data_IF_679079816243
#
_entry.id   IF_679079816243
#
_cell.length_a   1.000
_cell.length_b   1.000
_cell.length_c   1.000
_cell.angle_alpha   90.00
_cell.angle_beta   90.00
_cell.angle_gamma   90.00
#
_symmetry.space_group_name_H-M   'P 1'
#
loop_
_entity.id
_entity.type
_entity.pdbx_description
1 polymer ?
#
# COMPACT_ATOMS: atom_id res chain seq x y z
N UNK A 1 13.56 14.41 -14.33
CA UNK A 1 12.48 14.59 -13.54
C UNK A 1 11.87 13.60 -13.65
N UNK A 2 11.39 12.38 -12.82
CA UNK A 2 10.59 11.91 -13.04
C UNK A 2 8.92 11.79 -13.54
N UNK A 3 8.52 10.84 -14.57
CA UNK A 3 7.35 11.36 -14.71
C UNK A 3 6.34 11.27 -13.76
N UNK A 4 6.08 10.76 -12.54
CA UNK A 4 5.04 10.81 -11.17
C UNK A 4 5.89 11.77 -10.32
N UNK A 5 6.91 12.90 -10.44
CA UNK A 5 7.44 13.32 -9.78
C UNK A 5 6.06 14.60 -9.28
N UNK A 6 6.30 14.85 -8.04
CA UNK A 6 5.15 15.72 -7.23
C UNK A 6 3.95 15.63 -7.45
N UNK A 7 3.40 13.99 -7.99
CA UNK A 7 2.13 13.29 -7.89
C UNK A 7 1.93 12.62 -6.55
N UNK A 8 0.46 12.14 -5.85
CA UNK A 8 0.59 11.81 -5.16
C UNK A 8 -0.55 10.74 -5.48
N UNK A 9 -0.65 9.36 -4.77
CA UNK A 9 -1.79 8.18 -4.75
C UNK A 9 -1.77 7.25 -4.15
N UNK A 10 -2.91 6.66 -3.71
CA UNK A 10 -3.22 5.78 -2.78
C UNK A 10 -3.25 4.09 -3.88
N UNK A 11 -2.40 3.07 -3.01
CA UNK A 11 -2.49 2.05 -3.72
C UNK A 11 -3.27 1.05 -3.33
N UNK A 12 -3.91 0.16 -4.08
CA UNK A 12 -5.17 -0.86 -2.62
C UNK A 12 -4.39 -2.47 -3.72
N UNK A 13 -4.76 -3.54 -2.67
CA UNK A 13 -4.34 -4.34 -3.58
C UNK A 13 -3.26 -5.11 -3.60
N UNK A 14 -1.97 -4.53 -2.91
CA UNK A 14 -0.91 -5.11 -2.73
C UNK A 14 -0.87 -5.88 -1.57
N UNK A 15 -0.44 -7.59 -1.62
CA UNK A 15 -0.69 -8.42 -0.80
C UNK A 15 1.03 -9.05 -0.76
N UNK A 16 1.54 -9.13 -1.44
CA UNK A 16 3.78 -9.20 -1.18
C UNK A 16 4.21 -8.85 -2.60
N UNK A 17 5.33 -9.25 -2.85
CA UNK A 17 6.32 -8.88 -3.80
C UNK A 17 5.87 -9.03 -4.77
N UNK A 18 5.06 -9.95 -5.50
CA UNK A 18 4.25 -10.60 -6.51
C UNK A 18 2.96 -10.32 -7.06
N UNK A 19 2.91 -8.97 -6.33
CA UNK A 19 1.18 -8.51 -6.43
C UNK A 19 1.69 -7.67 -8.07
N UNK A 20 0.70 -7.56 -8.61
CA UNK A 20 0.47 -6.71 -9.96
C UNK A 20 0.36 -4.79 -9.34
N UNK A 21 0.02 -4.56 -8.42
CA UNK A 21 0.20 -3.73 -7.67
C UNK A 21 1.00 -3.12 -7.40
N UNK A 22 1.60 -3.98 -6.86
CA UNK A 22 3.05 -3.98 -6.23
C UNK A 22 3.92 -3.38 -7.43
N UNK A 23 3.91 -4.10 -8.48
CA UNK A 23 4.67 -4.13 -10.41
C UNK A 23 4.55 -2.86 -10.14
N UNK A 24 3.20 -1.80 -10.33
CA UNK A 24 2.49 -0.94 -10.40
C UNK A 24 3.21 0.35 -9.44
N UNK A 25 3.31 -0.16 -8.51
CA UNK A 25 3.85 0.99 -7.46
C UNK A 25 5.54 0.94 -7.28
N UNK A 26 6.25 -0.15 -7.46
CA UNK A 26 7.55 0.37 -7.66
C UNK A 26 7.46 1.14 -9.14
N UNK A 27 7.41 1.30 -10.75
CA UNK A 27 7.38 2.08 -11.08
C UNK A 27 7.22 3.56 -10.75
N UNK A 28 6.21 3.35 -9.97
CA UNK A 28 5.10 4.73 -9.82
C UNK A 28 6.45 5.47 -8.76
N UNK A 29 6.77 4.97 -7.48
CA UNK A 29 8.11 5.38 -6.51
C UNK A 29 9.26 5.25 -7.28
N UNK A 30 10.16 4.76 -8.23
CA UNK A 30 11.23 4.91 -8.96
C UNK A 30 11.09 6.19 -10.06
N UNK A 31 9.54 6.85 -10.42
CA UNK A 31 9.40 7.51 -10.92
C UNK A 31 9.24 9.13 -10.28
N UNK A 32 9.72 9.46 -9.00
CA UNK A 32 9.53 10.29 -7.96
C UNK A 32 7.87 10.55 -7.55
N UNK A 33 7.37 9.49 -7.80
CA UNK A 33 5.94 9.38 -7.11
C UNK A 33 5.96 9.16 -5.41
N UNK A 34 4.63 9.75 -4.50
CA UNK A 34 4.77 9.52 -3.64
C UNK A 34 3.25 8.80 -3.39
N UNK A 35 3.39 7.65 -2.47
CA UNK A 35 2.10 6.61 -2.54
C UNK A 35 1.53 6.10 -1.23
N UNK A 36 0.76 6.26 -0.88
CA UNK A 36 0.28 5.24 0.32
C UNK A 36 -0.06 4.42 0.26
N UNK A 37 -0.02 3.15 0.67
CA UNK A 37 -0.86 2.00 0.05
C UNK A 37 -2.02 1.45 2.03
N UNK A 38 -2.82 0.24 1.34
CA UNK A 38 -3.36 -0.72 2.17
C UNK A 38 -2.86 -2.01 1.96
N UNK A 39 -3.56 -2.21 3.47
CA UNK A 39 -4.03 -3.73 3.05
C UNK A 39 -5.21 -4.57 3.95
N UNK A 40 -5.34 -5.95 3.72
CA UNK A 40 -6.60 -6.25 3.83
C UNK A 40 -6.49 -6.27 5.39
N UNK A 41 -7.12 -5.73 6.67
CA UNK A 41 -7.55 -6.39 7.59
C UNK A 41 -6.80 -7.67 8.03
N UNK A 42 -6.02 -7.91 9.11
CA UNK A 42 -5.64 -9.12 9.69
C UNK A 42 -6.85 -10.09 10.37
N UNK A 43 -6.81 -10.91 10.33
CA UNK A 43 -7.68 -11.20 11.29
C UNK A 43 -7.62 -11.32 12.96
N UNK A 44 -8.50 -11.27 13.82
CA UNK A 44 -7.94 -11.10 15.45
C UNK A 44 -7.13 -11.84 15.92
N UNK A 45 -7.54 -13.05 15.45
CA UNK A 45 -6.94 -14.17 15.86
C UNK A 45 -5.01 -14.21 15.19
N UNK A 46 -4.77 -13.63 14.07
CA UNK A 46 -3.61 -13.66 13.47
C UNK A 46 -2.71 -12.71 14.51
N UNK A 47 -2.07 -13.18 15.71
CA UNK A 47 -0.98 -12.35 16.16
C UNK A 47 0.60 -11.84 15.04
N UNK A 48 0.37 -12.50 14.55
CA UNK A 48 1.87 -12.32 13.52
C UNK A 48 1.30 -10.86 12.24
N UNK A 49 0.19 -10.53 12.02
CA UNK A 49 -0.41 -9.63 11.43
C UNK A 49 0.05 -9.77 9.75
N UNK A 50 -0.51 -11.03 9.21
CA UNK A 50 0.09 -11.65 7.99
C UNK A 50 0.68 -10.37 6.97
N UNK A 51 -0.83 -10.24 6.89
CA UNK A 51 -1.36 -9.26 5.90
C UNK A 51 -0.50 -7.92 5.76
N UNK A 52 -0.74 -7.65 6.91
CA UNK A 52 0.42 -5.73 7.38
C UNK A 52 1.52 -6.34 6.92
N UNK A 53 2.26 -7.28 7.81
CA UNK A 53 3.61 -7.70 7.44
C UNK A 53 4.13 -7.59 5.92
N UNK A 54 3.59 -8.41 5.34
CA UNK A 54 3.95 -8.61 3.86
C UNK A 54 4.10 -7.94 3.14
N UNK A 55 2.97 -6.30 3.21
CA UNK A 55 2.56 -5.17 2.67
C UNK A 55 4.09 -4.35 2.90
N UNK A 56 4.28 -4.51 4.33
CA UNK A 56 4.89 -3.55 5.29
C UNK A 56 6.68 -3.99 4.51
N UNK A 57 7.35 -5.03 4.23
CA UNK A 57 7.79 -5.14 3.88
C UNK A 57 8.48 -5.12 2.39
N UNK A 58 7.32 -4.94 1.42
CA UNK A 58 7.35 -3.88 -0.20
C UNK A 58 7.93 -2.66 -0.03
N UNK A 59 7.23 -1.93 1.28
CA UNK A 59 7.25 -0.62 1.11
C UNK A 59 8.64 -0.25 1.84
N UNK A 60 9.16 -1.18 2.86
CA UNK A 60 10.47 -1.19 3.50
C UNK A 60 11.63 -0.05 2.39
N UNK A 61 12.09 0.96 3.11
CA UNK A 61 13.31 1.32 2.72
C UNK A 61 12.68 2.11 0.93
N UNK A 62 11.45 2.16 0.83
CA UNK A 62 10.90 3.50 -0.37
C UNK A 62 10.45 4.30 0.19
N UNK A 63 11.70 5.83 -0.33
CA UNK A 63 11.48 6.91 -0.14
C UNK A 63 9.58 7.76 -0.47
N UNK A 64 9.17 6.95 -1.38
CA UNK A 64 7.74 7.38 -1.87
C UNK A 64 6.82 6.66 -0.50
N UNK A 65 7.22 5.59 -0.11
CA UNK A 65 5.98 5.44 0.62
C UNK A 65 5.52 6.48 1.77
N UNK A 66 4.58 6.55 1.80
CA UNK A 66 3.92 7.84 3.11
C UNK A 66 3.19 7.12 4.38
N UNK A 67 2.16 6.08 4.26
CA UNK A 67 2.09 5.02 5.08
C UNK A 67 1.01 3.67 4.70
N UNK A 68 0.94 3.04 5.53
CA UNK A 68 0.09 1.89 5.10
C UNK A 68 -0.82 1.73 6.24
N UNK A 69 -2.14 1.68 5.84
CA UNK A 69 -3.62 1.39 6.80
C UNK A 69 -4.11 0.27 6.51
N UNK A 70 -4.83 -0.11 7.57
CA UNK A 70 -5.96 -1.36 6.78
C UNK A 70 -7.23 -0.81 5.98
N UNK A 71 -7.55 -1.53 5.10
CA UNK A 71 -8.84 -1.09 4.79
C UNK A 71 -9.47 -2.74 3.77
N UNK A 72 -10.66 -2.93 4.23
CA UNK A 72 -11.29 -3.76 3.53
C UNK A 72 -12.61 -3.28 3.11
N UNK A 73 -12.42 -3.34 1.26
CA UNK A 73 -13.19 -2.45 0.44
C UNK A 73 -14.81 -3.00 0.33
N UNK A 74 -15.13 -4.44 1.12
CA UNK A 74 -16.65 -4.70 1.07
C UNK A 74 -16.82 -3.68 2.86
N UNK A 75 -16.18 -3.04 2.88
CA UNK A 75 -17.04 -2.41 4.06
C UNK A 75 -16.64 -0.83 4.26
N UNK A 76 -18.02 -0.49 3.68
CA UNK A 76 -17.97 1.55 3.65
C UNK A 76 -17.49 2.24 4.74
N UNK A 77 -18.09 2.02 5.56
CA UNK A 77 -17.19 2.51 7.08
C UNK A 77 -15.40 2.74 6.54
N UNK A 78 -15.18 1.63 6.15
CA UNK A 78 -13.34 1.61 6.27
C UNK A 78 -12.85 2.55 4.68
N UNK A 79 -13.49 2.33 3.81
CA UNK A 79 -13.38 3.09 2.50
C UNK A 79 -13.88 4.46 3.25
N UNK A 80 -14.84 4.92 3.52
CA UNK A 80 -14.83 6.40 3.98
C UNK A 80 -13.93 7.22 4.90
N UNK A 81 -13.30 5.76 6.01
CA UNK A 81 -12.18 6.41 6.84
C UNK A 81 -10.62 6.71 5.60
N UNK A 82 -10.45 6.27 5.00
CA UNK A 82 -9.10 6.15 3.91
C UNK A 82 -9.55 7.29 3.01
N UNK A 83 -10.43 7.49 2.37
CA UNK A 83 -10.88 8.50 1.54
C UNK A 83 -10.89 10.41 1.98
#
# INVERSE_FOLDING_TARGET
MGFFEGKKGLILGVANDRSIAWAIAQEILNQGGRCGFTHLPDRPDDQKRKNRRRVEKCIDGQAGAQFLVPLDVQQDDQIAEVI
#
